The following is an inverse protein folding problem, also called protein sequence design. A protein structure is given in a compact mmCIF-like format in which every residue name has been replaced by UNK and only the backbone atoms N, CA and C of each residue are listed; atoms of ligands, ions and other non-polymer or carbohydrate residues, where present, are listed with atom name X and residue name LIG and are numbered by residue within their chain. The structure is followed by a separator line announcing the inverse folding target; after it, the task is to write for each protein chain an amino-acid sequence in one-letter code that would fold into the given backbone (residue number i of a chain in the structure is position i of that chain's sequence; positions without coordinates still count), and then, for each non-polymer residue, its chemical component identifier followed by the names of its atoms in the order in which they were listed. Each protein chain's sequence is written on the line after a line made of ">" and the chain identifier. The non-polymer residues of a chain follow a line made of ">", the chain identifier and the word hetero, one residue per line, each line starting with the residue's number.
data_IF_931535452886
#
_entry.id   IF_931535452886
#
_cell.length_a   1.000
_cell.length_b   1.000
_cell.length_c   1.000
_cell.angle_alpha   90.00
_cell.angle_beta   90.00
_cell.angle_gamma   90.00
#
_symmetry.space_group_name_H-M   'P 1'
#
loop_
_entity.id
_entity.type
_entity.pdbx_description
1 polymer ?
#
# COMPACT_ATOMS: atom_id res chain seq x y z
N UNK A 1 7.30 25.99 3.27
CA UNK A 1 7.36 25.37 3.11
C UNK A 1 8.21 24.85 1.51
N UNK A 2 7.57 25.92 0.68
CA UNK A 2 7.82 26.20 -0.61
C UNK A 2 9.24 26.67 -0.97
N UNK A 3 9.76 27.58 -0.37
CA UNK A 3 10.94 27.39 -0.31
C UNK A 3 12.45 26.88 0.54
N UNK A 4 11.90 25.81 0.64
CA UNK A 4 12.11 25.09 1.88
C UNK A 4 12.90 23.85 0.56
N UNK A 5 11.45 23.11 -0.38
CA UNK A 5 12.08 22.72 -1.43
C UNK A 5 12.60 23.36 -2.83
N UNK A 6 12.43 24.98 -2.96
CA UNK A 6 13.04 25.35 -4.00
C UNK A 6 14.25 24.87 -3.12
N UNK A 7 15.00 25.48 -2.18
CA UNK A 7 16.80 24.94 -1.73
C UNK A 7 17.31 23.83 -1.68
N UNK A 8 16.35 22.86 -1.38
CA UNK A 8 16.85 21.45 -1.57
C UNK A 8 17.17 20.80 -2.83
N UNK A 9 15.96 21.52 -3.96
CA UNK A 9 16.25 21.14 -5.37
C UNK A 9 17.66 21.96 -6.36
N UNK A 10 17.91 23.53 -5.82
CA UNK A 10 19.32 23.79 -6.42
C UNK A 10 20.60 23.13 -5.66
N UNK A 11 20.51 22.56 -4.56
CA UNK A 11 21.02 22.03 -3.68
C UNK A 11 21.70 20.93 -4.73
N UNK A 12 20.67 19.77 -4.56
CA UNK A 12 20.68 18.98 -5.90
C UNK A 12 21.17 18.56 -6.89
N UNK A 13 20.84 19.73 -7.92
CA UNK A 13 21.26 20.05 -9.21
C UNK A 13 22.67 20.72 -9.09
N UNK A 14 22.97 21.60 -7.97
CA UNK A 14 24.59 21.75 -7.70
C UNK A 14 25.85 20.88 -7.49
N UNK A 15 25.45 19.67 -7.47
CA UNK A 15 26.56 18.66 -6.89
C UNK A 15 27.07 18.49 -8.23
N UNK A 16 28.29 18.49 -8.52
CA UNK A 16 29.65 17.85 -9.37
C UNK A 16 28.81 16.72 -10.35
N UNK A 17 28.80 16.28 -10.96
CA UNK A 17 28.95 15.04 -12.11
C UNK A 17 29.44 13.89 -11.49
N UNK A 18 29.54 13.68 -10.05
CA UNK A 18 30.20 12.65 -9.22
C UNK A 18 29.31 11.51 -9.06
N UNK A 19 29.40 9.95 -10.40
CA UNK A 19 27.96 9.37 -10.15
C UNK A 19 27.90 8.29 -8.46
N UNK A 20 28.76 8.68 -8.04
CA UNK A 20 28.89 8.36 -6.28
C UNK A 20 27.84 8.87 -5.68
N UNK A 21 27.77 9.91 -5.92
CA UNK A 21 26.72 11.10 -5.03
C UNK A 21 25.57 10.78 -5.86
N UNK A 22 25.38 10.79 -7.05
CA UNK A 22 23.76 10.75 -7.42
C UNK A 22 23.24 8.80 -6.97
N UNK A 23 24.13 8.41 -6.92
CA UNK A 23 23.40 6.51 -6.72
C UNK A 23 23.36 6.76 -4.53
N UNK A 24 23.68 7.88 -4.02
CA UNK A 24 23.45 7.80 -2.47
C UNK A 24 21.85 7.79 -1.96
N UNK A 25 21.43 6.91 -1.53
CA UNK A 25 19.98 7.08 -1.07
C UNK A 25 19.54 8.68 -0.81
N UNK A 26 20.11 8.85 0.08
CA UNK A 26 19.68 10.49 0.39
C UNK A 26 19.06 11.25 -0.51
N UNK A 27 20.17 11.27 -1.60
CA UNK A 27 19.92 12.14 -2.47
C UNK A 27 18.59 11.60 -3.56
N UNK A 28 18.81 10.33 -3.95
CA UNK A 28 17.61 9.60 -4.39
C UNK A 28 16.34 9.76 -4.29
N UNK A 29 16.17 9.73 -2.61
CA UNK A 29 15.16 10.12 -1.96
C UNK A 29 14.91 11.36 -2.34
N UNK A 30 15.70 12.44 -1.47
CA UNK A 30 14.61 13.84 -2.07
C UNK A 30 14.53 14.38 -3.26
N UNK A 31 15.68 14.12 -4.69
CA UNK A 31 15.42 13.86 -5.76
C UNK A 31 13.99 13.25 -6.05
N UNK A 32 13.53 11.96 -5.29
CA UNK A 32 12.37 11.87 -5.49
C UNK A 32 11.19 12.44 -5.18
N UNK A 33 11.39 13.13 -3.51
CA UNK A 33 10.40 14.19 -3.43
C UNK A 33 10.15 15.31 -4.08
N UNK A 34 11.46 15.75 -4.66
CA UNK A 34 11.02 16.70 -5.80
C UNK A 34 10.66 16.40 -6.89
N UNK A 35 10.32 15.44 -7.72
CA UNK A 35 9.67 15.06 -8.79
C UNK A 35 8.39 14.63 -8.50
N UNK A 36 7.91 14.44 -6.98
CA UNK A 36 6.33 14.24 -6.24
C UNK A 36 6.16 15.61 -6.55
N UNK A 37 6.95 16.92 -5.64
CA UNK A 37 6.24 18.18 -5.68
C UNK A 37 6.22 18.91 -7.18
N UNK A 38 6.64 18.36 -7.76
CA UNK A 38 6.40 18.81 -9.34
C UNK A 38 5.65 18.69 -10.50
N UNK A 39 5.07 17.17 -9.72
CA UNK A 39 4.24 16.44 -10.36
C UNK A 39 4.55 15.55 -11.64
N UNK A 40 5.68 15.81 -11.26
CA UNK A 40 6.86 14.55 -12.52
C UNK A 40 6.73 13.40 -12.01
N UNK A 41 5.74 12.59 -11.94
CA UNK A 41 5.23 11.27 -11.02
C UNK A 41 6.09 10.28 -12.17
N UNK A 42 6.23 10.47 -13.82
CA UNK A 42 7.28 9.13 -14.49
C UNK A 42 8.21 9.50 -14.00
N UNK A 43 9.36 10.26 -13.51
CA UNK A 43 10.38 10.23 -13.09
C UNK A 43 10.89 9.93 -11.49
N UNK A 44 9.49 9.84 -10.63
CA UNK A 44 9.64 9.99 -9.58
C UNK A 44 9.42 8.23 -9.89
N UNK A 45 8.55 7.33 -10.66
CA UNK A 45 8.35 6.05 -10.65
C UNK A 45 9.86 5.68 -10.95
N UNK A 46 10.89 6.35 -12.08
CA UNK A 46 11.28 5.40 -12.35
C UNK A 46 13.15 5.76 -11.40
N UNK A 47 12.81 6.95 -10.53
CA UNK A 47 14.37 6.82 -9.61
C UNK A 47 13.30 5.71 -8.74
N UNK A 48 11.82 5.35 -7.98
CA UNK A 48 12.23 4.52 -7.12
C UNK A 48 12.04 3.50 -7.71
N UNK A 49 11.90 2.52 -8.84
CA UNK A 49 12.04 1.35 -9.63
C UNK A 49 13.60 0.73 -9.85
N UNK A 50 14.27 1.80 -9.93
CA UNK A 50 15.13 1.40 -10.42
C UNK A 50 16.66 1.79 -9.39
N UNK A 51 16.52 2.31 -8.46
CA UNK A 51 17.41 2.37 -7.01
C UNK A 51 17.21 1.33 -5.89
N UNK A 52 18.37 0.61 -5.47
CA UNK A 52 17.46 -0.08 -3.95
C UNK A 52 17.32 1.07 -3.05
N UNK A 53 16.72 0.80 -2.09
CA UNK A 53 16.68 1.92 -0.94
C UNK A 53 16.60 0.70 0.47
N UNK A 54 17.33 1.20 0.96
CA UNK A 54 17.35 0.60 2.69
C UNK A 54 15.94 0.41 3.25
N UNK A 55 15.76 -0.42 4.05
CA UNK A 55 14.30 -1.11 4.50
C UNK A 55 14.18 0.14 5.19
N UNK A 56 14.39 0.89 6.37
CA UNK A 56 14.14 1.77 7.06
C UNK A 56 13.67 3.01 6.37
N UNK A 57 13.50 3.49 4.73
CA UNK A 57 13.09 4.38 4.10
C UNK A 57 12.05 3.95 3.26
N UNK A 58 11.82 2.24 3.48
CA UNK A 58 10.36 1.74 2.57
C UNK A 58 9.42 2.00 3.24
N UNK A 59 9.06 2.80 4.03
CA UNK A 59 7.32 3.09 4.55
C UNK A 59 7.04 4.72 4.05
N UNK A 60 8.11 5.59 4.24
CA UNK A 60 8.18 6.90 3.44
C UNK A 60 7.86 6.55 2.58
N UNK A 61 8.88 5.99 1.32
CA UNK A 61 8.90 5.80 0.02
C UNK A 61 7.55 5.47 -0.78
N UNK A 62 6.92 4.10 0.01
CA UNK A 62 5.78 3.24 -0.24
C UNK A 62 4.58 4.69 -0.15
N UNK A 63 4.71 5.03 0.76
CA UNK A 63 4.06 6.29 0.70
C UNK A 63 4.15 6.94 -0.28
N UNK A 64 5.08 7.45 -0.75
CA UNK A 64 5.11 8.65 -1.83
C UNK A 64 4.71 7.92 -2.82
N UNK A 65 5.10 6.82 -3.45
CA UNK A 65 4.58 5.84 -4.51
C UNK A 65 2.77 5.63 -5.11
N UNK A 66 2.59 5.59 -3.33
CA UNK A 66 1.19 5.41 -3.42
C UNK A 66 0.36 6.62 -3.61
N UNK A 67 1.10 8.08 -3.19
CA UNK A 67 -0.12 8.84 -3.24
C UNK A 67 0.65 9.94 -4.59
N UNK A 68 1.47 9.40 -5.08
CA UNK A 68 1.80 9.70 -6.87
C UNK A 68 0.54 9.06 -7.51
N UNK A 69 0.38 7.59 -7.62
CA UNK A 69 -0.53 7.22 -8.03
C UNK A 69 -2.02 7.61 -7.78
N UNK A 70 -2.02 7.81 -6.85
CA UNK A 70 -3.78 8.29 -6.34
C UNK A 70 -3.58 9.86 -7.21
N UNK A 71 -2.66 10.58 -6.98
CA UNK A 71 -2.84 11.77 -6.96
C UNK A 71 -3.44 12.18 -8.91
N UNK A 72 -2.56 10.75 -9.88
CA UNK A 72 -3.37 10.66 -11.06
C UNK A 72 -4.28 10.34 -11.47
N UNK A 73 -4.69 9.48 -10.72
CA UNK A 73 -6.14 9.00 -10.70
C UNK A 73 -7.23 9.80 -10.63
N UNK A 74 -6.93 10.68 -9.34
CA UNK A 74 -8.09 11.56 -8.85
C UNK A 74 -7.96 12.79 -10.04
N UNK A 75 -6.84 13.29 -10.66
CA UNK A 75 -6.49 13.98 -11.81
C UNK A 75 -7.34 13.84 -13.20
N UNK A 76 -7.26 12.13 -13.41
CA UNK A 76 -8.11 11.57 -13.94
C UNK A 76 -9.56 12.03 -14.04
N UNK A 77 -10.01 10.96 -12.84
CA UNK A 77 -11.21 11.41 -12.64
C UNK A 77 -12.12 12.33 -12.38
N UNK A 78 -11.20 13.72 -11.94
CA UNK A 78 -11.70 14.62 -11.60
C UNK A 78 -12.34 14.47 -10.22
N UNK A 79 -12.33 14.20 -9.38
CA UNK A 79 -12.85 13.52 -7.88
C UNK A 79 -12.01 12.41 -7.36
N UNK A 80 -12.27 13.08 -5.89
CA UNK A 80 -11.12 12.08 -4.93
C UNK A 80 -11.39 10.62 -5.32
N UNK A 81 -10.53 10.01 -4.79
CA UNK A 81 -10.77 8.54 -4.63
C UNK A 81 -10.42 7.91 -3.37
N UNK A 82 -12.52 7.27 -3.17
CA UNK A 82 -12.81 6.90 -2.28
C UNK A 82 -12.04 5.30 -1.48
N UNK A 83 -12.08 4.61 -0.65
CA UNK A 83 -11.74 3.33 -0.51
C UNK A 83 -11.66 2.41 -1.49
N UNK A 84 -12.38 2.25 -2.36
CA UNK A 84 -12.21 0.65 -3.61
C UNK A 84 -11.42 1.58 -4.61
N UNK A 85 -11.64 2.72 -5.23
CA UNK A 85 -11.07 3.72 -6.10
C UNK A 85 -9.16 2.84 -5.44
N UNK A 86 -8.65 3.70 -4.43
CA UNK A 86 -7.33 3.35 -3.98
C UNK A 86 -6.95 1.92 -3.41
N UNK A 87 -7.87 1.12 -3.72
CA UNK A 87 -7.96 0.20 -3.68
C UNK A 87 -7.83 -0.53 -5.04
N UNK A 88 -8.07 -0.44 -6.26
CA UNK A 88 -7.64 -0.62 -7.66
C UNK A 88 -6.71 -0.23 -8.07
N UNK A 89 -6.40 0.88 -8.18
CA UNK A 89 -4.93 1.98 -7.52
C UNK A 89 -3.68 0.92 -7.42
N UNK A 90 -3.68 0.16 -6.04
CA UNK A 90 -2.45 -0.50 -5.63
C UNK A 90 -2.75 -1.71 -5.94
N UNK A 91 -4.22 -2.32 -6.52
CA UNK A 91 -3.69 -3.89 -7.41
C UNK A 91 -2.86 -3.18 -8.79
N UNK A 92 -3.36 -2.20 -9.29
CA UNK A 92 -3.12 -1.93 -10.50
C UNK A 92 -1.35 -1.69 -10.19
N UNK A 93 -0.98 -0.50 -9.58
CA UNK A 93 0.61 -0.14 -9.43
C UNK A 93 0.83 -1.07 -8.53
N UNK A 94 1.45 -2.62 -7.98
CA UNK A 94 2.07 -2.68 -6.76
C UNK A 94 3.35 -1.75 -6.34
N UNK A 95 3.87 -2.15 -5.65
CA UNK A 95 4.68 -1.26 -5.07
C UNK A 95 5.92 -2.41 -5.57
N UNK A 96 6.95 -1.25 -5.96
CA UNK A 96 8.35 -2.28 -6.58
C UNK A 96 8.86 -2.43 -5.88
N UNK A 97 10.19 -3.89 -6.04
CA UNK A 97 10.96 -4.76 -4.96
C UNK A 97 11.92 -3.83 -4.36
N UNK A 98 12.25 -2.70 -4.92
CA UNK A 98 13.17 -1.66 -4.40
C UNK A 98 12.83 -1.22 -3.34
N UNK A 99 11.39 -0.40 -3.01
CA UNK A 99 11.22 0.05 -1.90
C UNK A 99 10.35 -1.03 -1.15
N UNK A 100 9.82 -2.20 -1.49
CA UNK A 100 9.30 -3.56 -1.05
C UNK A 100 10.22 -4.90 -0.85
N UNK A 101 9.92 -5.33 0.24
CA UNK A 101 10.75 -6.70 0.89
C UNK A 101 9.75 -7.81 -0.01
N UNK A 102 8.76 -7.67 -0.53
CA UNK A 102 8.20 -8.74 -1.01
C UNK A 102 7.49 -9.42 0.09
N UNK A 103 7.05 -8.71 1.01
CA UNK A 103 6.20 -9.52 2.01
C UNK A 103 4.58 -9.17 1.67
N UNK A 104 3.99 -10.09 1.16
CA UNK A 104 2.80 -9.64 0.61
C UNK A 104 2.25 -8.58 1.84
N UNK A 105 1.94 -7.60 1.31
CA UNK A 105 0.94 -6.73 2.43
C UNK A 105 -0.35 -7.48 1.76
N UNK A 106 -0.90 -8.96 2.22
CA UNK A 106 -1.58 -9.48 1.63
C UNK A 106 -2.85 -8.83 2.61
N UNK A 107 -3.95 -8.25 1.56
CA UNK A 107 -5.13 -8.04 2.23
C UNK A 107 -5.97 -9.43 2.84
N UNK A 108 -5.04 -10.88 2.06
CA UNK A 108 -5.50 -11.85 3.27
C UNK A 108 -4.44 -12.34 4.17
N UNK A 109 -5.38 -13.27 5.01
CA UNK A 109 -4.38 -13.11 6.79
C UNK A 109 -3.47 -14.17 6.06
N UNK A 110 -2.52 -14.71 7.37
CA UNK A 110 -1.55 -15.61 7.18
C UNK A 110 -2.62 -17.10 7.09
N UNK A 111 -2.30 -18.26 6.26
CA UNK A 111 -3.02 -19.43 5.51
C UNK A 111 -3.37 -20.23 6.86
N UNK A 112 -2.54 -19.84 8.09
CA UNK A 112 -3.22 -20.67 9.66
C UNK A 112 -4.13 -19.90 10.05
N UNK A 113 -4.20 -18.56 10.28
CA UNK A 113 -5.26 -17.77 10.03
C UNK A 113 -6.59 -17.57 9.43
N UNK A 114 -5.97 -18.22 8.30
CA UNK A 114 -7.80 -17.94 6.83
C UNK A 114 -7.94 -19.24 7.21
N UNK A 115 -7.15 -20.79 7.66
CA UNK A 115 -7.56 -22.34 8.33
C UNK A 115 -8.02 -22.22 9.16
N UNK A 116 -7.80 -21.37 10.46
CA UNK A 116 -8.47 -21.46 11.61
C UNK A 116 -10.50 -20.30 11.34
N UNK A 117 -10.30 -19.12 10.49
CA UNK A 117 -11.76 -18.62 10.51
C UNK A 117 -12.26 -19.00 9.14
N UNK A 118 -12.10 -20.13 8.57
CA UNK A 118 -12.96 -21.18 7.73
C UNK A 118 -13.48 -22.19 8.58
N UNK A 119 -12.48 -22.78 9.64
CA UNK A 119 -12.94 -23.92 10.48
C UNK A 119 -13.99 -23.33 11.38
N UNK A 120 -13.91 -22.41 11.81
CA UNK A 120 -15.10 -21.58 12.71
C UNK A 120 -16.42 -21.47 11.92
N UNK A 121 -16.06 -20.46 10.56
CA UNK A 121 -17.25 -20.38 9.73
C UNK A 121 -17.93 -21.20 9.60
N UNK A 122 -17.49 -22.68 9.40
CA UNK A 122 -18.07 -24.03 9.14
C UNK A 122 -19.24 -24.47 10.01
N UNK A 123 -18.81 -23.91 11.18
CA UNK A 123 -19.56 -24.07 12.56
C UNK A 123 -20.90 -22.97 12.84
N UNK A 124 -20.29 -22.26 12.88
CA UNK A 124 -21.07 -20.54 13.18
C UNK A 124 -20.28 -19.74 12.27
N UNK A 125 -21.25 -19.19 10.89
CA UNK A 125 -21.55 -18.07 10.48
C UNK A 125 -21.68 -16.80 10.99
N UNK A 126 -21.77 -16.96 11.92
CA UNK A 126 -22.58 -15.50 12.95
C UNK A 126 -22.09 -15.49 14.47
N UNK A 127 -20.45 -15.60 14.62
CA UNK A 127 -19.82 -15.30 16.14
C UNK A 127 -20.50 -14.07 16.73
N UNK A 128 -20.59 -14.57 18.31
CA UNK A 128 -21.03 -13.15 19.25
C UNK A 128 -19.47 -12.49 19.28
N UNK A 129 -19.92 -11.11 20.25
CA UNK A 129 -18.55 -10.90 20.29
C UNK A 129 -17.32 -10.99 21.08
N UNK A 130 -18.00 -12.07 22.28
CA UNK A 130 -16.77 -12.65 22.47
C UNK A 130 -16.26 -13.67 22.08
N UNK A 131 -16.68 -14.47 20.87
CA UNK A 131 -16.02 -15.36 19.59
C UNK A 131 -15.17 -14.34 19.24
N UNK A 132 -15.40 -14.01 18.56
CA UNK A 132 -14.85 -12.37 17.51
C UNK A 132 -13.36 -12.15 18.59
N UNK A 133 -13.31 -12.24 19.91
CA UNK A 133 -12.18 -11.99 20.35
C UNK A 133 -11.54 -12.94 21.54
N UNK A 134 -12.07 -14.45 21.39
CA UNK A 134 -11.55 -15.09 20.74
C UNK A 134 -10.66 -15.58 19.70
N UNK A 135 -11.34 -15.30 18.74
CA UNK A 135 -10.90 -15.48 17.26
C UNK A 135 -9.90 -14.45 16.76
N UNK A 136 -10.20 -13.27 17.18
CA UNK A 136 -8.49 -12.24 17.10
C UNK A 136 -7.77 -12.60 17.96
N UNK A 137 -7.53 -13.03 19.05
CA UNK A 137 -6.48 -13.56 19.84
C UNK A 137 -5.78 -14.46 19.31
N UNK A 138 -6.64 -15.77 18.74
CA UNK A 138 -6.16 -16.91 18.39
C UNK A 138 -5.35 -16.93 16.70
N UNK A 139 -5.70 -15.91 16.04
CA UNK A 139 -5.26 -15.97 14.57
C UNK A 139 -4.27 -14.29 14.68
N UNK A 140 -4.24 -13.68 15.71
CA UNK A 140 -3.71 -13.00 16.26
C UNK A 140 -3.79 -11.58 14.79
N UNK A 141 -5.45 -11.51 14.70
CA UNK A 141 -6.21 -10.55 14.43
C UNK A 141 -6.86 -9.47 14.42
N UNK A 142 -7.32 -8.43 14.60
CA UNK A 142 -7.92 -7.39 15.26
C UNK A 142 -8.90 -7.80 15.11
N UNK A 143 -10.08 -7.53 16.22
CA UNK A 143 -11.55 -8.46 16.06
C UNK A 143 -12.43 -7.27 14.76
N UNK A 144 -11.87 -6.27 14.48
CA UNK A 144 -12.16 -5.68 13.17
C UNK A 144 -12.28 -6.68 12.11
N UNK A 145 -10.85 -7.04 12.03
CA UNK A 145 -10.44 -7.89 10.99
C UNK A 145 -10.93 -9.27 10.82
N UNK A 146 -11.23 -9.64 12.18
CA UNK A 146 -12.44 -10.70 12.34
C UNK A 146 -13.82 -10.58 11.92
N UNK A 147 -14.57 -9.93 12.47
CA UNK A 147 -15.64 -9.34 11.73
C UNK A 147 -15.88 -8.58 10.81
N UNK A 148 -15.33 -8.50 9.91
CA UNK A 148 -15.18 -7.85 8.61
C UNK A 148 -14.74 -8.96 7.55
N UNK A 149 -14.15 -10.16 7.89
CA UNK A 149 -13.76 -11.62 6.95
C UNK A 149 -15.36 -12.53 7.14
N UNK A 150 -15.76 -12.51 8.26
CA UNK A 150 -16.90 -13.35 8.58
C UNK A 150 -18.05 -12.50 7.71
N UNK A 151 -18.27 -11.26 7.56
CA UNK A 151 -19.01 -9.89 6.69
C UNK A 151 -18.77 -10.33 5.41
N UNK A 152 -17.30 -10.42 4.77
CA UNK A 152 -17.55 -10.71 3.82
C UNK A 152 -17.48 -12.23 2.95
N UNK A 153 -17.37 -13.02 4.19
CA UNK A 153 -17.55 -14.43 3.39
C UNK A 153 -19.21 -14.33 3.29
N UNK A 154 -19.76 -13.85 4.37
CA UNK A 154 -21.52 -14.33 4.07
C UNK A 154 -22.09 -13.53 3.13
N UNK A 155 -21.53 -12.11 2.08
CA UNK A 155 -21.41 -12.15 1.25
C UNK A 155 -21.10 -12.39 0.02
N UNK A 156 -20.27 -12.84 0.10
CA UNK A 156 -19.49 -14.45 -1.10
C UNK A 156 -20.56 -15.51 -1.26
N UNK A 157 -21.09 -15.81 0.16
CA UNK A 157 -21.68 -17.18 0.14
C UNK A 157 -23.08 -17.40 -1.11
N UNK A 158 -23.71 -15.56 -0.24
CA UNK A 158 -24.87 -15.26 -0.91
C UNK A 158 -24.88 -15.12 -2.63
N UNK A 159 -23.77 -14.38 -2.65
CA UNK A 159 -23.76 -13.86 -3.91
C UNK A 159 -23.77 -15.15 -5.11
N UNK A 160 -22.63 -16.35 -4.17
CA UNK A 160 -22.84 -17.56 -5.25
C UNK A 160 -23.91 -18.63 -5.32
N UNK A 161 -24.78 -17.78 -4.31
CA UNK A 161 -26.23 -18.68 -4.18
C UNK A 161 -27.37 -18.04 -5.40
N UNK A 162 -26.99 -16.84 -5.56
CA UNK A 162 -27.64 -15.94 -6.20
C UNK A 162 -27.23 -15.92 -7.67
N UNK A 163 -26.45 -17.02 -8.32
CA UNK A 163 -25.50 -17.21 -9.36
C UNK A 163 -26.08 -18.11 -10.06
N UNK A 164 -26.47 -19.33 -8.98
CA UNK A 164 -27.14 -20.55 -9.09
C UNK A 164 -28.46 -20.99 -9.30
N UNK A 165 -29.31 -19.74 -8.81
CA UNK A 165 -30.61 -19.89 -9.26
C UNK A 165 -30.85 -18.98 -10.69
#
# INVERSE_FOLDING_TARGET
>A
MVEFVKFQAKFIWAIPNREDIQRNESVLKAQAFICFHRQNFKELYRILENNQFSPESHPELQDLWLRAHYSEAEKIRGRELGAVGKYRIRRKFPLPRTIWDGEETSYCFREKSRYTLKNWYAKNPYPSPKEKKELAEETHLTVTQVSNWFKNRRQRDRAAENKER
#
